data_IF_598157385582
#
_entry.id   IF_598157385582
#
_cell.length_a   1.000
_cell.length_b   1.000
_cell.length_c   1.000
_cell.angle_alpha   90.00
_cell.angle_beta   90.00
_cell.angle_gamma   90.00
#
_symmetry.space_group_name_H-M   'P 1'
#
loop_
_entity.id
_entity.type
_entity.pdbx_description
1 polymer ?
#
# COMPACT_ATOMS: atom_id res chain seq x y z
N UNK A 1 17.51 12.18 0.21
CA UNK A 1 17.50 11.85 -1.51
C UNK A 1 16.59 11.86 -2.39
N UNK A 2 15.87 11.99 -3.50
CA UNK A 2 14.86 11.88 -4.20
C UNK A 2 14.56 10.22 -4.47
N UNK A 3 13.40 9.55 -3.64
CA UNK A 3 13.26 8.81 -4.46
C UNK A 3 12.83 8.85 -5.40
N UNK A 4 12.91 7.88 -6.62
CA UNK A 4 12.26 7.76 -8.15
C UNK A 4 12.33 6.42 -8.46
N UNK A 5 11.03 5.85 -9.42
CA UNK A 5 11.18 5.50 -10.25
C UNK A 5 12.27 4.23 -10.41
N UNK A 6 13.05 3.11 -10.35
CA UNK A 6 13.83 2.12 -10.60
C UNK A 6 13.65 1.47 -11.77
N UNK A 7 13.07 1.22 -12.60
CA UNK A 7 12.82 0.67 -13.75
C UNK A 7 11.84 0.53 -14.61
N UNK A 8 11.84 0.30 -16.18
CA UNK A 8 10.94 -0.05 -16.94
C UNK A 8 9.31 -0.46 -16.30
N UNK A 9 8.20 -0.17 -16.98
CA UNK A 9 6.76 -1.20 -17.16
C UNK A 9 7.07 -2.15 -17.59
N UNK A 10 6.21 -3.46 -17.27
CA UNK A 10 6.28 -4.91 -17.89
C UNK A 10 5.53 -4.72 -18.91
N UNK A 11 5.54 -5.10 -20.21
CA UNK A 11 4.74 -5.06 -21.67
C UNK A 11 3.66 -5.20 -21.43
N UNK A 12 2.57 -5.72 -20.57
CA UNK A 12 1.39 -5.73 -20.41
C UNK A 12 0.39 -4.64 -18.93
N UNK A 13 1.64 -4.19 -19.25
CA UNK A 13 1.54 -3.30 -18.04
C UNK A 13 0.10 -2.09 -18.53
N UNK A 14 -0.60 -1.93 -19.49
CA UNK A 14 -2.05 -1.24 -19.55
C UNK A 14 -3.17 -2.53 -19.42
N UNK A 15 -2.55 -3.93 -19.17
CA UNK A 15 -3.78 -5.18 -18.78
C UNK A 15 -4.26 -4.93 -17.31
N UNK A 16 -2.89 -5.06 -16.75
CA UNK A 16 -2.64 -5.06 -14.98
C UNK A 16 -2.98 -3.56 -14.52
N UNK A 17 -2.97 -2.29 -14.99
CA UNK A 17 -3.09 -1.32 -14.67
C UNK A 17 -4.95 -0.72 -14.59
N UNK A 18 -5.40 -1.84 -16.38
CA UNK A 18 -7.12 -1.52 -16.03
C UNK A 18 -7.45 -2.60 -14.90
N UNK A 19 -6.91 -3.81 -15.09
CA UNK A 19 -7.80 -4.98 -14.13
C UNK A 19 -7.21 -4.50 -12.75
N UNK A 20 -6.11 -3.68 -12.23
CA UNK A 20 -5.99 -2.67 -11.17
C UNK A 20 -7.47 -2.19 -10.53
N UNK A 21 -7.83 -1.10 -11.62
CA UNK A 21 -8.71 -0.33 -11.19
C UNK A 21 -10.14 -0.69 -11.42
N UNK A 22 -10.03 -2.11 -12.06
CA UNK A 22 -11.68 -2.72 -12.05
C UNK A 22 -11.57 -3.06 -10.98
N UNK A 23 -10.95 -4.09 -10.18
CA UNK A 23 -10.82 -4.13 -8.65
C UNK A 23 -11.34 -3.19 -7.80
N UNK A 24 -10.81 -2.49 -7.87
CA UNK A 24 -11.10 -1.06 -7.11
C UNK A 24 -12.77 -0.23 -7.71
N UNK A 25 -13.37 -0.91 -8.28
CA UNK A 25 -14.65 -0.38 -9.03
C UNK A 25 -14.74 1.24 -9.54
N UNK A 26 -13.06 1.28 -9.92
CA UNK A 26 -13.19 2.23 -10.70
C UNK A 26 -13.17 3.61 -9.65
N UNK A 27 -12.88 3.26 -8.40
CA UNK A 27 -12.98 4.06 -6.96
C UNK A 27 -11.38 4.18 -7.03
N UNK A 28 -11.43 5.56 -5.92
CA UNK A 28 -9.95 5.59 -4.93
C UNK A 28 -10.14 5.16 -4.20
N UNK A 29 -9.33 3.67 -3.63
CA UNK A 29 -9.00 2.96 -2.36
C UNK A 29 -9.05 3.80 -1.33
N UNK A 30 -8.65 5.07 -1.45
CA UNK A 30 -7.96 5.82 -0.20
C UNK A 30 -9.18 6.76 0.45
N UNK A 31 -9.86 7.52 -0.76
CA UNK A 31 -10.81 8.38 -0.83
C UNK A 31 -12.14 8.00 -0.82
N UNK A 32 -12.30 7.25 -1.88
CA UNK A 32 -14.00 6.28 -2.38
C UNK A 32 -14.37 6.91 -2.97
N UNK A 33 -13.77 8.33 -4.04
CA UNK A 33 -14.12 8.78 -4.83
C UNK A 33 -14.13 8.22 -6.17
N UNK A 34 -15.32 8.14 -6.90
CA UNK A 34 -15.09 7.56 -8.58
C UNK A 34 -14.21 8.40 -9.23
N UNK A 35 -13.44 7.60 -10.23
CA UNK A 35 -13.26 8.08 -11.78
C UNK A 35 -13.99 9.49 -11.75
N UNK A 36 -13.09 10.59 -12.15
CA UNK A 36 -13.77 11.64 -12.52
C UNK A 36 -12.73 12.48 -12.96
N UNK A 37 -11.89 12.83 -13.94
CA UNK A 37 -10.89 13.38 -14.47
C UNK A 37 -11.06 15.10 -14.72
N UNK A 38 -12.62 15.22 -15.08
CA UNK A 38 -13.28 16.75 -14.89
C UNK A 38 -13.09 17.70 -13.30
N UNK A 39 -13.33 16.92 -12.56
CA UNK A 39 -13.17 17.07 -11.24
C UNK A 39 -11.68 16.88 -10.55
N UNK A 40 -10.66 16.83 -11.53
CA UNK A 40 -9.52 16.24 -10.60
C UNK A 40 -9.40 14.75 -10.38
N UNK A 41 -10.61 13.85 -10.60
CA UNK A 41 -10.36 12.47 -9.36
C UNK A 41 -10.13 11.36 -10.69
N UNK A 42 -9.12 11.60 -11.60
CA UNK A 42 -8.46 10.55 -12.41
C UNK A 42 -7.30 9.33 -11.28
N UNK A 43 -8.31 8.88 -11.96
CA UNK A 43 -7.62 7.47 -11.26
C UNK A 43 -6.66 6.86 -11.82
N UNK A 44 -5.38 6.26 -10.99
CA UNK A 44 -4.22 6.15 -11.41
C UNK A 44 -3.81 4.79 -10.76
N UNK A 45 -3.11 4.09 -11.19
CA UNK A 45 -2.22 2.97 -10.09
C UNK A 45 -0.76 3.30 -9.24
N UNK A 46 -0.33 3.20 -8.41
CA UNK A 46 0.90 3.83 -8.29
C UNK A 46 1.50 2.40 -7.24
N UNK A 47 2.97 2.42 -7.50
CA UNK A 47 3.96 1.24 -7.08
C UNK A 47 4.11 1.91 -5.69
N UNK A 48 3.79 1.44 -4.35
CA UNK A 48 4.67 1.80 -2.80
C UNK A 48 5.96 1.69 -2.76
N UNK A 49 6.38 0.20 -3.27
CA UNK A 49 7.77 0.59 -3.35
C UNK A 49 8.59 0.83 -4.26
N UNK A 50 7.86 1.80 -5.41
CA UNK A 50 8.47 2.59 -6.12
C UNK A 50 9.14 1.31 -7.52
N UNK A 51 9.25 0.39 -7.43
CA UNK A 51 9.31 -0.72 -7.95
C UNK A 51 8.15 -0.95 -9.42
N UNK A 52 8.20 -0.34 -10.87
CA UNK A 52 7.44 -0.68 -11.51
C UNK A 52 6.82 -2.04 -12.12
N UNK A 53 8.12 -3.26 -12.00
CA UNK A 53 8.02 -4.53 -12.29
C UNK A 53 6.90 -5.56 -11.05
N UNK A 54 7.56 -4.77 -9.66
CA UNK A 54 6.41 -5.16 -8.91
C UNK A 54 5.18 -5.13 -9.22
N UNK A 55 4.40 -6.13 -9.55
CA UNK A 55 2.86 -5.72 -9.83
C UNK A 55 2.28 -6.71 -8.78
N UNK A 56 2.41 -6.92 -7.75
CA UNK A 56 1.43 -7.61 -6.66
C UNK A 56 0.19 -6.47 -6.14
N UNK A 57 -0.70 -6.95 -5.73
CA UNK A 57 -1.65 -6.58 -5.40
C UNK A 57 -1.85 -5.50 -4.62
N UNK A 58 -0.99 -5.81 -3.30
CA UNK A 58 -0.54 -4.89 -2.17
C UNK A 58 0.18 -4.02 -3.13
N UNK A 59 1.31 -4.06 -3.63
CA UNK A 59 2.25 -2.85 -3.99
C UNK A 59 1.09 -2.20 -5.19
N UNK A 60 0.33 -2.06 -5.38
CA UNK A 60 -0.55 -1.51 -6.58
C UNK A 60 -1.94 -0.75 -6.24
N UNK A 61 -1.97 0.23 -4.85
CA UNK A 61 -3.56 1.01 -4.94
C UNK A 61 -3.62 1.44 -6.17
N UNK A 62 -4.89 1.25 -6.09
CA UNK A 62 -5.53 2.47 -7.39
C UNK A 62 -6.24 3.76 -6.68
N UNK A 63 -5.39 4.50 -7.38
CA UNK A 63 -5.89 6.44 -6.30
C UNK A 63 -6.20 7.03 -7.37
N UNK A 64 -6.80 8.31 -6.92
CA UNK A 64 -7.33 9.03 -7.46
C UNK A 64 -5.98 9.98 -7.53
N UNK A 65 -6.06 11.06 -8.26
CA UNK A 65 -4.49 12.11 -8.64
C UNK A 65 -4.38 12.64 -7.52
N UNK A 66 -5.06 13.01 -6.71
CA UNK A 66 -5.03 13.96 -4.79
C UNK A 66 -4.34 12.83 -4.39
N UNK A 67 -4.74 11.96 -4.17
CA UNK A 67 -4.47 11.04 -3.17
C UNK A 67 -2.83 10.17 -3.50
N UNK A 68 -3.13 9.97 -4.96
CA UNK A 68 -1.44 9.56 -5.20
C UNK A 68 -0.37 10.55 -5.29
N UNK A 69 -1.08 11.64 -5.12
CA UNK A 69 0.21 12.95 -5.42
C UNK A 69 0.80 13.00 -3.77
N UNK A 70 -0.06 12.82 -2.53
CA UNK A 70 -0.27 12.81 -1.35
C UNK A 70 0.60 12.06 -0.92
N UNK A 71 0.80 11.03 -1.48
CA UNK A 71 1.69 9.84 -0.75
C UNK A 71 2.96 9.22 -1.38
N UNK A 72 2.95 9.97 -3.11
CA UNK A 72 4.14 9.78 -3.49
C UNK A 72 5.29 9.56 -3.45
N UNK A 73 5.48 10.69 -2.18
CA UNK A 73 7.19 10.71 -2.15
C UNK A 73 7.42 10.65 -0.17
N UNK A 74 5.97 10.20 0.44
CA UNK A 74 6.09 10.25 1.77
C UNK A 74 6.15 8.23 2.44
N UNK A 75 5.22 7.76 1.66
CA UNK A 75 5.65 6.67 1.93
C UNK A 75 6.62 5.81 1.39
N UNK A 76 6.85 5.12 2.49
CA UNK A 76 8.46 3.92 2.62
C UNK A 76 8.08 3.30 3.29
N UNK A 77 7.98 2.02 2.62
CA UNK A 77 7.37 0.51 2.89
C UNK A 77 7.55 0.04 3.97
N UNK A 78 9.60 0.44 4.22
CA UNK A 78 10.39 -0.54 4.61
C UNK A 78 10.54 0.24 6.40
N UNK A 79 10.03 1.37 6.11
CA UNK A 79 9.95 2.36 7.55
C UNK A 79 9.10 1.77 8.47
N UNK A 80 9.68 1.59 9.66
CA UNK A 80 8.65 1.10 11.06
C UNK A 80 7.74 2.06 11.48
N UNK A 81 6.68 1.81 11.96
CA UNK A 81 5.77 2.95 12.53
C UNK A 81 5.14 2.98 14.04
N UNK A 82 5.41 4.18 14.15
CA UNK A 82 4.61 4.31 16.06
C UNK A 82 2.88 4.06 15.47
N UNK A 83 2.73 4.92 15.12
CA UNK A 83 0.76 5.20 14.69
C UNK A 83 0.49 4.15 14.22
N UNK A 84 -0.92 3.64 14.50
CA UNK A 84 -1.53 2.47 13.46
C UNK A 84 -1.97 3.49 12.19
N UNK A 85 -1.50 2.68 10.85
CA UNK A 85 -2.16 3.17 9.65
C UNK A 85 -3.52 2.99 9.46
N UNK A 86 -4.22 3.97 8.20
CA UNK A 86 -5.23 3.87 8.55
C UNK A 86 -6.18 2.64 7.57
N UNK A 87 -7.38 2.42 7.76
CA UNK A 87 -7.87 1.18 7.19
C UNK A 87 -7.98 0.95 6.10
N UNK A 88 -7.34 2.11 5.00
CA UNK A 88 -7.74 1.60 3.19
C UNK A 88 -6.04 1.14 2.93
N UNK A 89 -4.65 1.54 3.95
CA UNK A 89 -3.78 1.20 3.80
C UNK A 89 -3.05 0.27 4.28
N UNK A 90 -3.55 -0.39 5.76
CA UNK A 90 -3.68 -1.95 6.48
C UNK A 90 -3.08 -2.70 5.45
N UNK A 91 -4.29 -3.04 4.50
CA UNK A 91 -4.01 -4.34 4.04
C UNK A 91 -2.78 -4.83 2.93
N UNK A 92 -2.64 -2.95 2.37
CA UNK A 92 -0.75 -3.16 1.47
C UNK A 92 0.19 -3.22 2.43
N UNK A 93 0.28 -2.82 3.32
CA UNK A 93 1.50 -2.63 4.64
C UNK A 93 1.17 -4.66 5.07
N UNK A 94 0.49 -5.20 4.98
CA UNK A 94 0.21 -6.44 5.45
C UNK A 94 1.01 -7.23 4.37
N UNK A 95 0.38 -6.95 3.34
CA UNK A 95 0.84 -7.56 2.07
C UNK A 95 2.27 -7.76 2.00
N UNK A 96 2.91 -6.31 1.88
CA UNK A 96 3.76 -5.70 1.99
C UNK A 96 5.07 -7.10 3.25
N UNK A 97 4.30 -6.92 4.80
CA UNK A 97 5.12 -7.72 5.43
C UNK A 97 5.03 -9.22 5.40
N UNK A 98 4.00 -9.39 4.62
CA UNK A 98 3.85 -11.09 3.94
C UNK A 98 4.88 -11.25 3.16
N UNK A 99 5.17 -10.42 2.21
CA UNK A 99 6.26 -10.76 0.97
C UNK A 99 7.58 -10.80 1.72
N UNK A 100 7.80 -9.95 2.42
CA UNK A 100 9.58 -9.95 3.07
C UNK A 100 9.66 -10.85 4.01
N UNK A 101 8.65 -11.29 4.70
CA UNK A 101 8.93 -12.77 5.62
C UNK A 101 8.70 -13.96 4.92
N UNK A 102 7.96 -14.15 4.02
CA UNK A 102 7.88 -15.67 3.32
C UNK A 102 6.61 -15.77 3.66
N UNK A 103 5.88 -15.25 4.03
CA UNK A 103 4.49 -15.93 4.24
C UNK A 103 3.91 -15.82 2.87
N UNK A 104 2.20 -16.56 3.44
CA UNK A 104 1.46 -16.16 1.84
C UNK A 104 0.83 -14.98 1.44
N UNK A 105 1.21 -14.15 0.02
CA UNK A 105 0.70 -13.22 0.14
C UNK A 105 -0.74 -12.94 -0.86
N UNK A 106 -1.03 -13.94 -0.49
CA UNK A 106 -2.72 -14.38 -0.92
C UNK A 106 -3.64 -13.16 -0.34
N UNK A 107 -4.57 -12.68 -1.00
CA UNK A 107 -5.15 -11.69 -0.53
C UNK A 107 -6.34 -11.88 0.99
N UNK A 108 -6.63 -12.88 0.33
CA UNK A 108 -7.81 -13.39 1.62
C UNK A 108 -7.05 -13.93 2.47
N UNK A 109 -5.31 -14.99 2.15
CA UNK A 109 -5.14 -15.14 3.74
C UNK A 109 -4.52 -14.08 4.56
N UNK A 110 -3.80 -13.24 3.55
CA UNK A 110 -2.93 -11.77 4.23
C UNK A 110 -3.99 -10.76 4.82
N UNK A 111 -5.80 -10.99 4.48
CA UNK A 111 -6.64 -10.31 5.36
C UNK A 111 -6.76 -11.00 6.62
N UNK A 112 -6.93 -12.28 7.00
CA UNK A 112 -7.15 -13.17 7.60
C UNK A 112 -6.15 -12.83 9.05
N UNK A 113 -4.80 -12.40 8.38
CA UNK A 113 -3.63 -12.59 9.43
C UNK A 113 -3.65 -11.07 9.49
N UNK A 114 -3.95 -9.99 9.43
CA UNK A 114 -3.69 -8.66 9.59
C UNK A 114 -3.11 -8.31 10.34
N UNK A 115 -3.27 -8.31 11.80
CA UNK A 115 -3.07 -7.64 12.60
C UNK A 115 -1.41 -8.71 12.99
N UNK A 116 -1.29 -9.60 12.74
CA UNK A 116 -0.33 -10.45 12.80
C UNK A 116 1.05 -10.31 11.81
N UNK A 117 0.25 -9.34 10.56
CA UNK A 117 1.49 -8.98 9.79
C UNK A 117 1.76 -8.03 10.07
N UNK A 118 0.92 -7.02 10.81
CA UNK A 118 1.38 -5.43 10.76
C UNK A 118 1.91 -5.75 12.17
N UNK A 119 2.42 -6.13 12.69
CA UNK A 119 3.08 -6.09 14.31
C UNK A 119 4.53 -6.03 13.54
N UNK A 120 5.11 -6.76 12.61
CA UNK A 120 6.51 -6.77 12.47
C UNK A 120 7.00 -5.35 11.75
N UNK A 121 6.38 -4.10 11.60
CA UNK A 121 6.46 -3.00 11.27
C UNK A 121 5.98 -2.29 12.71
N UNK A 122 5.46 -2.38 13.79
CA UNK A 122 5.03 -1.75 14.61
C UNK A 122 6.39 -1.46 15.88
N UNK A 123 6.22 -0.03 16.04
CA UNK A 123 7.59 0.17 17.00
C UNK A 123 6.42 0.10 18.53
N UNK A 124 7.05 -0.94 19.12
CA UNK A 124 6.33 -0.94 20.64
C UNK A 124 7.00 -0.05 21.70
N UNK A 125 6.37 0.65 22.43
CA UNK A 125 6.92 1.55 23.63
C UNK A 125 7.62 0.64 24.64
N UNK A 126 8.64 0.49 24.51
CA UNK A 126 9.29 -0.25 26.21
C UNK A 126 8.39 0.20 27.31
N UNK A 127 7.34 -0.56 27.74
CA UNK A 127 7.08 -0.52 29.15
C UNK A 127 7.95 0.55 29.89
N UNK A 128 7.89 1.04 30.46
CA UNK A 128 8.49 1.63 31.87
C UNK A 128 8.19 0.53 32.75
N UNK A 129 9.49 -0.54 33.31
CA UNK A 129 9.92 -1.07 34.20
C UNK A 129 9.19 0.24 35.68
N UNK A 130 8.13 -0.06 35.81
CA UNK A 130 7.70 0.79 37.19
C UNK A 130 6.37 0.33 36.93
N UNK A 131 5.44 -0.69 37.74
CA UNK A 131 4.40 -1.52 38.38
C UNK A 131 4.91 -2.79 38.81
N UNK A 132 5.51 -3.03 39.70
CA UNK A 132 5.61 -4.05 40.72
C UNK A 132 6.26 -3.71 41.99
N UNK A 133 5.12 -3.15 42.59
CA UNK A 133 4.93 -2.30 44.07
C UNK A 133 3.58 -2.52 44.34
#
# INVERSE_FOLDING_TARGET
MKRKSISKYPDNWPEIARNTKEEARGRCVRCGHPHNPKLGYTLTVHHLDLNPTNCEWWNMPALCQRCHLQIQSKVVMEQLYMFEHTEWFKPYVAGYYASINGHPTDKKWVMEHLEFLLDYGRIRKKKSEAEET
#
